data_IF_599633733421
#
_entry.id   IF_599633733421
#
_cell.length_a   1.000
_cell.length_b   1.000
_cell.length_c   1.000
_cell.angle_alpha   90.00
_cell.angle_beta   90.00
_cell.angle_gamma   90.00
#
_symmetry.space_group_name_H-M   'P 1'
#
loop_
_entity.id
_entity.type
_entity.pdbx_description
1 polymer ?
#
# COMPACT_ATOMS: atom_id res chain seq x y z
N UNK A 1 -21.51 -11.82 24.39
CA UNK A 1 -21.11 -11.56 23.11
C UNK A 1 -20.17 -12.49 22.71
N UNK A 2 -19.84 -13.39 21.63
CA UNK A 2 -19.11 -14.08 20.68
C UNK A 2 -17.60 -12.60 20.47
N UNK A 3 -16.82 -13.31 20.72
CA UNK A 3 -15.86 -12.29 20.10
C UNK A 3 -15.81 -12.10 18.69
N UNK A 4 -16.49 -11.62 18.12
CA UNK A 4 -16.55 -11.10 16.55
C UNK A 4 -14.89 -11.44 16.00
N UNK A 5 -14.56 -11.95 15.17
CA UNK A 5 -13.56 -11.68 14.14
C UNK A 5 -13.33 -10.96 13.21
N UNK A 6 -12.59 -9.58 13.18
CA UNK A 6 -13.06 -8.35 12.43
C UNK A 6 -11.35 -8.62 11.56
N UNK A 7 -10.10 -8.87 11.94
CA UNK A 7 -9.15 -9.20 11.39
C UNK A 7 -8.75 -10.47 10.92
N UNK A 8 -8.00 -10.89 10.10
CA UNK A 8 -8.09 -11.61 8.85
C UNK A 8 -6.30 -11.84 8.70
N UNK A 9 -5.44 -12.37 8.90
CA UNK A 9 -4.16 -12.49 7.65
C UNK A 9 -4.42 -12.99 6.82
N UNK A 10 -3.52 -12.61 5.93
CA UNK A 10 -3.31 -13.14 4.27
C UNK A 10 -3.26 -14.61 4.11
N UNK A 11 -2.69 -15.14 5.38
CA UNK A 11 -2.57 -16.69 5.41
C UNK A 11 -4.26 -17.32 6.31
N UNK A 12 -5.23 -16.80 6.27
CA UNK A 12 -6.88 -16.79 6.74
C UNK A 12 -7.56 -16.86 6.18
N UNK A 13 -6.99 -16.99 4.71
CA UNK A 13 -8.60 -16.81 4.04
C UNK A 13 -9.54 -17.80 3.77
N UNK A 14 -8.94 -18.98 4.30
CA UNK A 14 -9.62 -20.46 4.66
C UNK A 14 -10.88 -20.43 5.75
N UNK A 15 -10.46 -19.61 6.44
CA UNK A 15 -11.02 -18.90 7.52
C UNK A 15 -12.22 -18.07 6.89
N UNK A 16 -11.71 -17.42 6.44
CA UNK A 16 -12.34 -16.00 5.99
C UNK A 16 -13.89 -17.13 4.94
N UNK A 17 -13.21 -17.72 4.06
CA UNK A 17 -13.98 -18.45 3.41
C UNK A 17 -15.00 -19.54 3.85
N UNK A 18 -14.71 -19.90 5.25
CA UNK A 18 -15.84 -20.65 5.81
C UNK A 18 -16.99 -20.16 7.02
N UNK A 19 -16.80 -18.55 7.42
CA UNK A 19 -17.25 -17.84 7.56
C UNK A 19 -18.69 -17.40 6.85
N UNK A 20 -18.03 -16.89 5.57
CA UNK A 20 -18.51 -16.42 4.04
C UNK A 20 -19.59 -17.34 3.66
N UNK A 21 -19.32 -18.48 3.53
CA UNK A 21 -19.60 -20.04 2.70
C UNK A 21 -19.53 -19.87 1.28
N UNK A 22 -18.68 -18.86 0.54
CA UNK A 22 -18.67 -18.38 -0.76
C UNK A 22 -17.53 -17.43 -0.76
N UNK A 23 -16.28 -17.58 -1.84
CA UNK A 23 -15.85 -16.58 -2.54
C UNK A 23 -16.44 -14.93 -2.64
N UNK A 24 -17.42 -15.27 -3.07
CA UNK A 24 -18.00 -13.43 -3.01
C UNK A 24 -18.44 -12.65 -2.08
N UNK A 25 -18.87 -13.98 -1.06
CA UNK A 25 -18.39 -13.76 0.25
C UNK A 25 -17.23 -13.19 0.93
N UNK A 26 -16.47 -13.85 0.63
CA UNK A 26 -14.89 -13.82 0.78
C UNK A 26 -14.85 -11.81 0.63
N UNK A 27 -14.70 -11.93 -0.89
CA UNK A 27 -14.73 -10.33 -0.95
C UNK A 27 -15.71 -9.34 -0.40
N UNK A 28 -16.90 -9.59 -0.28
CA UNK A 28 -17.32 -9.02 0.49
C UNK A 28 -17.13 -8.45 1.83
N UNK A 29 -16.25 -9.63 2.62
CA UNK A 29 -15.56 -8.88 3.76
C UNK A 29 -14.25 -8.46 3.63
N UNK A 30 -13.75 -9.21 3.23
CA UNK A 30 -11.95 -8.63 3.18
C UNK A 30 -11.97 -7.35 2.11
N UNK A 31 -12.98 -7.53 1.14
CA UNK A 31 -12.69 -6.22 -0.13
C UNK A 31 -12.14 -7.23 -1.31
N UNK A 32 -12.02 -6.60 -2.33
CA UNK A 32 -11.43 -6.95 -3.53
C UNK A 32 -9.75 -7.32 -3.34
N UNK A 33 -9.55 -6.57 -2.89
CA UNK A 33 -8.20 -6.01 -2.51
C UNK A 33 -7.27 -7.42 -1.70
N UNK A 34 -8.33 -7.48 -0.06
CA UNK A 34 -8.03 -8.08 0.68
C UNK A 34 -7.92 -9.83 0.19
N UNK A 35 -9.36 -9.90 -0.20
CA UNK A 35 -9.60 -11.46 -0.61
C UNK A 35 -8.51 -11.53 -1.89
N UNK A 36 -7.82 -10.87 -2.42
CA UNK A 36 -6.83 -11.56 -4.00
C UNK A 36 -5.20 -11.50 -3.19
N UNK A 37 -5.10 -10.35 -1.90
CA UNK A 37 -4.11 -10.41 -1.20
C UNK A 37 -3.68 -11.93 -0.61
N UNK A 38 -4.71 -12.53 0.19
CA UNK A 38 -5.02 -13.70 1.25
C UNK A 38 -5.10 -14.49 -0.05
N UNK A 39 -5.52 -15.06 -1.09
CA UNK A 39 -5.47 -15.77 -2.42
C UNK A 39 -4.24 -16.09 -3.00
N UNK A 40 -3.44 -14.77 -3.21
CA UNK A 40 -2.06 -14.75 -4.02
C UNK A 40 -1.32 -15.76 -3.10
N UNK A 41 -1.61 -15.33 -1.41
CA UNK A 41 -1.15 -15.89 -0.37
C UNK A 41 -0.65 -17.45 -0.37
N UNK A 42 -2.03 -17.64 -0.03
CA UNK A 42 -3.08 -19.25 -0.36
C UNK A 42 -1.98 -20.41 -1.50
N UNK A 43 -2.04 -19.49 -2.87
CA UNK A 43 -1.45 -19.99 -3.96
C UNK A 43 0.26 -20.24 -3.62
N UNK A 44 0.62 -19.39 -2.58
CA UNK A 44 1.91 -19.89 -2.37
C UNK A 44 3.03 -18.45 -3.66
N UNK A 45 2.40 -16.81 -3.83
CA UNK A 45 2.76 -16.27 -4.71
C UNK A 45 3.25 -15.25 -3.26
N UNK A 46 5.01 -14.74 -3.90
CA UNK A 46 5.39 -14.18 -2.85
C UNK A 46 4.55 -13.03 -2.33
N UNK A 47 3.90 -12.43 -1.78
CA UNK A 47 3.28 -11.34 -1.02
C UNK A 47 3.94 -11.29 -0.16
N UNK A 48 4.38 -9.59 0.05
CA UNK A 48 4.39 -9.48 1.54
C UNK A 48 3.15 -9.73 2.83
N UNK A 49 3.96 -10.09 4.16
CA UNK A 49 3.35 -10.69 5.34
C UNK A 49 2.10 -9.27 5.45
N UNK A 50 0.68 -9.49 5.96
CA UNK A 50 0.17 -8.66 5.94
C UNK A 50 -1.23 -9.44 6.56
N UNK A 51 -2.20 -8.26 7.32
CA UNK A 51 -3.60 -8.76 7.63
C UNK A 51 -4.63 -7.67 6.61
N UNK A 52 -5.61 -8.22 6.84
CA UNK A 52 -6.80 -7.62 6.09
C UNK A 52 -8.19 -6.85 7.48
N UNK A 53 -7.77 -5.99 8.06
CA UNK A 53 -9.48 -5.54 8.70
C UNK A 53 -10.69 -5.25 7.74
N UNK A 54 -11.51 -5.83 8.06
CA UNK A 54 -12.83 -6.32 7.48
C UNK A 54 -13.42 -5.08 7.54
N UNK A 55 -14.47 -5.28 5.98
CA UNK A 55 -15.92 -4.09 5.93
C UNK A 55 -16.60 -4.08 7.10
N UNK A 56 -17.19 -5.17 7.97
CA UNK A 56 -17.91 -5.75 8.69
C UNK A 56 -17.18 -5.13 9.72
N UNK A 57 -15.58 -4.63 10.36
CA UNK A 57 -15.08 -3.91 11.05
C UNK A 57 -15.35 -2.08 10.79
N UNK A 58 -15.40 -2.03 9.71
CA UNK A 58 -15.64 -0.84 8.97
C UNK A 58 -17.00 0.25 9.23
N UNK A 59 -17.76 -1.43 8.83
CA UNK A 59 -19.50 -0.55 8.89
C UNK A 59 -20.04 -0.76 10.56
N UNK A 60 -19.29 -1.61 11.47
CA UNK A 60 -19.36 -1.56 13.16
C UNK A 60 -18.35 -0.35 13.44
N UNK A 61 -17.72 0.23 13.56
CA UNK A 61 -16.91 1.54 13.48
C UNK A 61 -17.45 2.72 13.10
N UNK A 62 -18.60 2.97 11.61
CA UNK A 62 -19.28 3.93 11.67
C UNK A 62 -20.53 3.59 12.26
N UNK A 63 -21.03 2.74 12.89
CA UNK A 63 -22.33 2.92 13.57
C UNK A 63 -21.88 2.92 14.88
N UNK A 64 -20.66 3.00 15.84
CA UNK A 64 -20.67 3.23 17.08
C UNK A 64 -19.81 4.65 17.07
N UNK A 65 -20.26 5.45 16.29
CA UNK A 65 -19.97 6.81 16.11
C UNK A 65 -18.45 7.23 16.04
N UNK A 66 -17.50 6.36 15.31
CA UNK A 66 -16.09 6.92 14.94
C UNK A 66 -15.19 5.98 16.14
N UNK A 67 -15.93 5.11 16.48
CA UNK A 67 -15.29 4.08 17.53
C UNK A 67 -14.79 2.97 17.36
N UNK A 68 -13.70 1.80 17.52
CA UNK A 68 -13.40 0.71 17.21
C UNK A 68 -14.34 -0.44 18.32
N UNK A 69 -14.74 -1.29 17.66
CA UNK A 69 -15.96 -1.99 17.78
C UNK A 69 -14.87 -3.17 18.45
N UNK A 70 -15.72 -3.25 19.98
CA UNK A 70 -15.62 -4.40 21.06
C UNK A 70 -13.63 -4.61 21.13
N UNK A 71 -13.12 -5.97 20.77
CA UNK A 71 -11.60 -6.01 20.97
C UNK A 71 -11.61 -5.90 19.19
N UNK A 72 -11.23 -5.34 18.50
CA UNK A 72 -10.75 -5.02 17.29
C UNK A 72 -9.74 -4.97 17.15
N UNK A 73 -9.23 -3.46 18.14
CA UNK A 73 -8.25 -3.20 18.14
C UNK A 73 -6.91 -3.85 18.50
N UNK A 74 -7.38 -5.04 19.72
CA UNK A 74 -7.11 -5.89 19.91
C UNK A 74 -6.53 -6.87 19.04
N UNK A 75 -7.68 -7.60 18.14
CA UNK A 75 -6.71 -7.96 16.84
C UNK A 75 -6.25 -7.50 16.14
N UNK A 76 -6.01 -6.28 15.63
CA UNK A 76 -5.10 -5.49 14.66
C UNK A 76 -3.79 -5.98 15.58
N UNK A 77 -3.58 -5.80 16.53
CA UNK A 77 -1.89 -5.85 17.83
C UNK A 77 -1.66 -7.09 17.58
N UNK A 78 -2.89 -8.12 17.62
CA UNK A 78 -2.60 -9.26 17.36
C UNK A 78 -2.05 -10.38 16.32
N UNK A 79 -2.36 -9.45 15.04
CA UNK A 79 -2.09 -9.73 13.57
C UNK A 79 -1.04 -9.06 13.31
N UNK A 80 -0.27 -7.49 13.95
CA UNK A 80 0.50 -6.73 14.04
C UNK A 80 2.00 -8.36 14.76
N UNK A 81 1.60 -8.33 15.42
CA UNK A 81 2.34 -9.73 16.25
C UNK A 81 2.45 -10.89 15.09
N UNK A 82 1.85 -11.72 14.94
CA UNK A 82 2.21 -12.27 13.88
C UNK A 82 2.64 -11.96 12.95
N UNK A 83 2.50 -10.61 11.96
CA UNK A 83 3.48 -9.86 11.29
C UNK A 83 5.21 -9.97 11.76
N UNK A 84 5.24 -9.80 12.61
CA UNK A 84 6.77 -9.26 13.76
C UNK A 84 6.97 -11.05 13.18
N UNK A 85 6.41 -12.06 13.92
CA UNK A 85 7.09 -13.48 13.44
C UNK A 85 7.07 -14.02 12.58
N UNK A 86 6.16 -13.19 11.41
CA UNK A 86 7.00 -14.06 9.77
C UNK A 86 8.03 -13.20 9.19
N UNK A 87 8.31 -12.14 9.61
CA UNK A 87 9.76 -11.39 9.08
C UNK A 87 10.63 -10.94 9.69
N UNK A 88 10.73 -11.27 10.82
CA UNK A 88 11.77 -11.04 11.71
C UNK A 88 12.11 -9.34 12.29
N UNK A 89 10.83 -8.98 11.82
CA UNK A 89 10.86 -7.80 12.31
C UNK A 89 10.26 -7.53 13.39
N UNK A 90 10.24 -6.04 13.88
CA UNK A 90 9.30 -5.79 15.13
C UNK A 90 9.07 -4.18 14.57
N UNK A 91 7.39 -4.09 15.22
CA UNK A 91 7.24 -2.80 14.77
C UNK A 91 6.95 -1.76 15.68
N UNK A 92 7.57 -0.35 15.43
CA UNK A 92 8.06 0.51 16.26
C UNK A 92 9.62 -0.29 17.13
N UNK A 93 10.19 -1.27 16.57
CA UNK A 93 12.05 -1.23 17.01
C UNK A 93 12.51 -0.71 16.14
N UNK A 94 13.35 0.17 16.65
CA UNK A 94 15.27 1.05 16.02
C UNK A 94 15.75 0.18 15.27
N UNK A 95 16.06 -0.81 15.68
CA UNK A 95 17.36 -1.74 15.75
C UNK A 95 16.60 -2.89 14.26
N UNK A 96 14.98 -3.61 14.53
CA UNK A 96 14.84 -4.38 12.80
C UNK A 96 13.97 -3.76 12.95
N UNK A 97 13.35 -2.55 12.34
CA UNK A 97 11.58 -1.83 12.20
C UNK A 97 10.98 -3.01 11.47
N UNK A 98 9.49 -3.07 11.52
CA UNK A 98 8.82 -3.29 10.65
C UNK A 98 8.07 -2.48 10.19
N UNK A 99 7.78 -2.19 9.03
CA UNK A 99 7.25 -0.45 8.26
C UNK A 99 6.26 -1.59 7.34
N UNK A 100 5.12 -0.50 7.52
CA UNK A 100 4.11 -0.93 6.82
C UNK A 100 3.24 -0.28 5.60
N UNK A 101 2.04 -0.71 5.04
CA UNK A 101 1.55 0.08 4.33
C UNK A 101 0.17 -0.25 4.66
N UNK A 102 -0.79 0.91 4.58
CA UNK A 102 -1.92 0.87 5.20
C UNK A 102 -2.85 1.30 3.20
N UNK A 103 -3.71 0.16 2.93
CA UNK A 103 -4.52 0.09 1.56
C UNK A 103 -5.83 -0.18 1.83
N UNK A 104 -6.72 0.87 1.36
CA UNK A 104 -8.21 0.86 1.09
C UNK A 104 -8.53 -0.28 0.20
N UNK A 105 -9.66 -0.97 0.63
CA UNK A 105 -9.89 -1.96 -0.38
C UNK A 105 -11.74 -2.78 -0.32
N UNK A 106 -12.36 -1.78 -0.74
CA UNK A 106 -13.88 -2.29 -0.96
C UNK A 106 -14.03 -3.21 -1.82
N UNK A 107 -14.69 -4.30 -1.78
CA UNK A 107 -15.43 -5.46 -2.39
C UNK A 107 -15.34 -5.20 -3.74
N UNK A 108 -15.89 -3.63 -4.22
CA UNK A 108 -15.77 -3.14 -5.93
C UNK A 108 -14.41 -2.25 -5.94
N UNK A 109 -13.73 -2.07 -7.27
CA UNK A 109 -12.85 -0.86 -7.32
C UNK A 109 -13.50 0.29 -7.62
N UNK A 110 -13.75 1.17 -6.69
CA UNK A 110 -14.44 2.53 -6.41
C UNK A 110 -13.25 4.13 -6.39
N UNK A 111 -13.53 4.46 -7.13
CA UNK A 111 -12.23 6.41 -7.09
C UNK A 111 -13.29 6.88 -5.66
N UNK A 112 -12.14 7.90 -5.63
CA UNK A 112 -12.61 8.77 -3.88
C UNK A 112 -12.58 8.24 -2.85
N UNK A 113 -11.78 6.69 -2.76
CA UNK A 113 -11.45 6.04 -1.86
C UNK A 113 -10.26 6.99 -1.20
N UNK A 114 -9.73 6.45 0.25
CA UNK A 114 -8.85 6.99 0.87
C UNK A 114 -7.33 6.45 -0.02
N UNK A 115 -6.39 7.33 -0.85
CA UNK A 115 -5.17 6.78 -1.04
C UNK A 115 -4.35 6.26 -0.29
N UNK A 116 -3.44 5.17 -0.85
CA UNK A 116 -2.07 4.73 0.23
C UNK A 116 -1.61 5.08 1.06
N UNK A 117 -1.37 4.76 2.13
CA UNK A 117 -0.29 5.49 3.09
C UNK A 117 0.35 4.38 3.14
N UNK A 118 2.01 4.93 2.51
CA UNK A 118 3.39 3.92 2.86
C UNK A 118 3.94 4.25 4.01
N UNK A 119 5.33 3.54 4.21
CA UNK A 119 5.96 3.86 5.68
C UNK A 119 5.73 3.89 6.67
N UNK A 120 4.22 3.58 7.06
CA UNK A 120 3.69 3.41 8.25
C UNK A 120 4.81 2.88 9.50
N UNK A 121 5.25 3.27 10.53
CA UNK A 121 5.95 2.94 11.04
C UNK A 121 7.65 3.62 11.87
N UNK A 122 7.49 4.59 10.40
CA UNK A 122 8.69 5.21 10.47
C UNK A 122 8.48 6.88 11.36
N UNK A 123 9.31 6.83 12.26
CA UNK A 123 9.72 8.40 13.06
C UNK A 123 11.46 8.66 13.23
N UNK A 124 11.68 9.37 14.20
CA UNK A 124 12.89 10.03 13.74
C UNK A 124 13.82 8.98 14.52
N UNK A 125 13.50 8.12 15.63
CA UNK A 125 14.37 7.43 16.35
C UNK A 125 14.81 6.30 15.22
N UNK A 126 13.64 5.79 14.29
CA UNK A 126 13.81 4.68 13.56
C UNK A 126 14.52 4.78 12.44
N UNK A 127 14.13 6.69 11.77
CA UNK A 127 15.07 7.05 10.75
C UNK A 127 16.43 7.05 11.10
N UNK A 128 16.89 7.58 12.59
CA UNK A 128 18.89 7.86 12.78
C UNK A 128 19.25 6.07 12.70
N UNK A 129 18.44 5.13 13.17
CA UNK A 129 19.01 4.05 13.37
C UNK A 129 18.62 3.07 12.08
N UNK A 130 18.43 3.48 10.68
CA UNK A 130 17.91 3.12 9.28
C UNK A 130 19.58 3.37 9.00
N UNK A 131 19.98 5.00 9.22
CA UNK A 131 20.40 5.37 8.09
C UNK A 131 22.03 4.59 8.00
N UNK A 132 22.37 3.82 9.15
CA UNK A 132 23.51 2.95 9.18
C UNK A 132 23.47 1.81 8.25
N UNK A 133 22.27 1.54 8.07
CA UNK A 133 22.29 0.03 6.98
C UNK A 133 21.41 0.61 5.62
N UNK A 134 21.03 1.55 5.34
CA UNK A 134 20.19 1.64 4.47
C UNK A 134 20.74 2.63 3.74
N UNK A 135 21.34 3.67 4.13
CA UNK A 135 22.35 5.28 3.89
C UNK A 135 20.65 6.55 4.03
N UNK A 136 21.36 7.35 4.22
CA UNK A 136 21.15 8.67 4.78
C UNK A 136 19.81 8.59 3.52
N UNK A 137 20.07 8.98 2.33
CA UNK A 137 19.30 9.14 1.35
C UNK A 137 18.19 8.34 1.09
N UNK A 138 18.10 7.42 0.97
CA UNK A 138 16.77 5.85 1.04
C UNK A 138 16.06 6.63 2.41
N UNK A 139 16.65 6.79 3.35
CA UNK A 139 16.10 6.64 4.82
C UNK A 139 15.21 8.06 4.79
N UNK A 140 15.39 9.30 4.39
CA UNK A 140 14.86 10.63 4.67
C UNK A 140 13.84 10.17 3.25
N UNK A 141 13.76 10.14 2.28
CA UNK A 141 13.07 9.52 1.13
C UNK A 141 11.63 9.21 1.33
N UNK A 142 11.73 7.80 2.02
CA UNK A 142 10.89 6.82 2.77
C UNK A 142 9.95 7.60 3.79
N UNK A 143 10.89 8.49 4.45
CA UNK A 143 10.14 9.06 5.69
C UNK A 143 9.30 10.29 5.52
N UNK A 144 9.95 11.63 4.12
CA UNK A 144 9.23 12.55 3.93
C UNK A 144 8.43 11.80 3.13
N UNK A 145 8.06 11.14 2.93
CA UNK A 145 6.87 10.42 1.79
C UNK A 145 5.98 10.13 2.78
N UNK A 146 6.27 9.19 3.88
CA UNK A 146 4.96 9.15 4.83
C UNK A 146 4.50 10.04 5.62
N UNK A 147 5.14 11.44 5.81
CA UNK A 147 5.10 12.64 6.24
C UNK A 147 3.74 13.58 5.55
N UNK A 148 4.48 13.09 4.65
CA UNK A 148 3.57 13.97 3.36
C UNK A 148 1.95 13.22 2.85
N UNK A 149 2.28 11.65 2.68
CA UNK A 149 1.30 11.25 2.28
C UNK A 149 0.22 10.93 4.16
N UNK A 150 0.74 11.03 4.94
CA UNK A 150 0.09 11.24 6.20
C UNK A 150 -0.68 12.56 6.39
N UNK A 151 0.15 13.14 6.39
CA UNK A 151 -0.28 14.73 6.31
C UNK A 151 -1.46 14.83 5.60
N UNK A 152 -1.63 14.16 4.68
CA UNK A 152 -2.60 14.94 3.09
C UNK A 152 -4.11 13.61 2.97
N UNK A 153 -3.16 12.40 2.93
CA UNK A 153 -4.46 11.39 2.99
C UNK A 153 -4.79 11.10 4.27
N UNK A 154 -4.29 11.00 5.57
CA UNK A 154 -4.79 10.67 7.14
C UNK A 154 -5.52 11.76 7.94
N UNK A 155 -4.72 12.95 7.67
CA UNK A 155 -5.09 14.14 8.31
C UNK A 155 -5.82 15.40 7.51
N UNK A 156 -5.84 15.28 6.18
CA UNK A 156 -6.24 16.18 5.21
C UNK A 156 -6.13 17.46 4.78
N UNK A 157 -4.61 17.25 5.22
CA UNK A 157 -3.52 18.95 4.89
C UNK A 157 -3.62 18.42 3.00
N UNK A 158 -3.67 19.87 2.46
CA UNK A 158 -3.63 20.25 0.84
C UNK A 158 -2.28 19.42 0.47
N UNK A 159 -1.99 18.04 -0.48
CA UNK A 159 -0.88 18.07 -0.97
C UNK A 159 0.11 19.25 -1.97
N UNK A 160 -0.74 20.12 -1.81
CA UNK A 160 0.22 21.16 -2.79
C UNK A 160 0.81 21.70 -2.20
N UNK A 161 0.47 21.92 -0.51
CA UNK A 161 0.99 22.53 0.69
C UNK A 161 3.16 21.65 0.72
N UNK A 162 3.19 20.44 0.29
CA UNK A 162 4.26 19.38 0.37
C UNK A 162 4.83 20.13 -0.93
N UNK A 163 4.07 19.65 -1.78
CA UNK A 163 4.62 20.00 -3.12
C UNK A 163 5.48 21.30 -3.63
N UNK A 164 4.37 22.31 -2.94
CA UNK A 164 5.54 23.49 -2.92
C UNK A 164 7.12 23.87 -2.32
N UNK A 165 7.27 22.90 -1.44
CA UNK A 165 8.01 22.70 -0.98
C UNK A 165 9.55 21.94 -1.96
N UNK A 166 9.13 20.65 -2.33
CA UNK A 166 9.76 19.90 -3.12
C UNK A 166 10.31 20.68 -4.38
N UNK A 167 9.12 21.54 -4.94
CA UNK A 167 9.62 22.26 -6.21
C UNK A 167 10.47 23.33 -6.04
N UNK A 168 10.25 23.97 -4.88
CA UNK A 168 11.13 25.14 -4.27
C UNK A 168 12.76 24.40 -3.82
N UNK A 169 13.00 23.27 -3.33
CA UNK A 169 14.40 22.94 -3.09
C UNK A 169 14.75 22.20 -4.35
N UNK A 170 14.00 21.66 -5.35
CA UNK A 170 14.19 21.53 -6.38
C UNK A 170 15.06 22.55 -7.46
N UNK A 171 14.64 23.42 -7.38
CA UNK A 171 14.90 24.79 -7.82
C UNK A 171 16.31 25.21 -7.16
N UNK A 172 15.95 25.32 -5.95
CA UNK A 172 17.45 25.35 -4.93
C UNK A 172 18.42 25.04 -5.17
N UNK A 173 18.65 23.53 -5.44
CA UNK A 173 19.57 22.57 -5.64
C UNK A 173 20.02 22.86 -7.28
N UNK A 174 19.26 23.01 -8.00
CA UNK A 174 19.51 23.22 -9.51
C UNK A 174 19.16 21.88 -10.64
N UNK A 175 18.67 20.99 -9.38
CA UNK A 175 17.95 19.97 -10.07
C UNK A 175 17.03 19.69 -10.98
N UNK A 176 16.70 18.91 -12.05
CA UNK A 176 15.44 19.02 -13.26
C UNK A 176 14.01 17.90 -11.75
N UNK A 177 14.79 16.45 -11.32
CA UNK A 177 14.18 15.59 -11.12
C UNK A 177 14.48 15.76 -8.98
N UNK A 178 13.45 15.03 -8.49
CA UNK A 178 13.77 14.41 -7.04
C UNK A 178 14.38 13.81 -7.17
N UNK A 179 14.64 12.49 -8.29
CA UNK A 179 15.70 11.25 -7.94
C UNK A 179 17.16 11.85 -8.17
N UNK A 180 17.36 13.09 -8.20
CA UNK A 180 18.69 14.10 -8.09
C UNK A 180 19.17 14.97 -6.55
N UNK A 181 17.75 14.88 -6.11
CA UNK A 181 17.61 15.33 -4.36
C UNK A 181 18.74 14.86 -3.60
N UNK A 182 19.61 15.79 -2.66
CA UNK A 182 20.80 14.95 -2.29
C UNK A 182 19.75 14.28 -0.50
N UNK A 183 20.86 13.59 0.14
CA UNK A 183 20.06 13.32 1.60
C UNK A 183 19.44 14.57 2.25
N UNK A 184 20.95 15.58 2.04
CA UNK A 184 20.62 16.92 3.03
C UNK A 184 19.20 17.48 2.77
N UNK A 185 19.27 17.28 1.21
CA UNK A 185 17.69 18.08 0.95
C UNK A 185 16.71 17.60 1.67
N UNK A 186 16.19 16.02 1.39
CA UNK A 186 15.79 15.51 1.99
C UNK A 186 15.23 15.44 2.99
N UNK A 187 16.24 15.72 4.45
CA UNK A 187 16.22 15.70 5.56
C UNK A 187 15.84 17.39 6.22
N UNK A 188 16.04 18.13 4.93
CA UNK A 188 15.49 19.56 5.17
C UNK A 188 13.81 19.63 4.40
N UNK A 189 13.41 19.01 3.30
CA UNK A 189 12.06 19.11 3.35
C UNK A 189 11.67 18.32 4.28
N UNK A 190 11.99 16.81 5.02
CA UNK A 190 11.29 16.08 5.98
C UNK A 190 10.96 17.22 6.89
N UNK A 191 11.63 17.44 7.43
CA UNK A 191 11.75 18.52 8.64
C UNK A 191 10.47 20.00 8.30
N UNK A 192 10.45 20.52 7.46
CA UNK A 192 9.33 21.50 6.76
C UNK A 192 8.68 20.56 6.60
N UNK A 193 8.32 19.57 6.12
CA UNK A 193 7.08 19.13 5.84
C UNK A 193 6.31 18.71 6.97
N UNK A 194 7.05 18.39 8.13
CA UNK A 194 6.43 18.20 9.41
C UNK A 194 6.21 19.62 10.06
N UNK A 195 6.78 20.21 9.67
CA UNK A 195 6.23 21.85 10.52
C UNK A 195 4.24 22.40 9.59
N UNK A 196 4.36 22.09 8.12
CA UNK A 196 3.41 22.25 7.53
C UNK A 196 2.00 21.32 8.30
N UNK A 197 2.52 19.87 8.60
CA UNK A 197 1.41 18.91 9.47
C UNK A 197 1.45 19.83 10.71
N UNK A 198 2.25 19.96 11.92
CA UNK A 198 1.60 21.07 12.29
C UNK A 198 1.06 22.48 12.20
N UNK A 199 1.21 22.98 11.22
CA UNK A 199 0.45 24.39 11.06
C UNK A 199 -1.00 23.57 10.65
N UNK A 200 -1.11 22.75 9.53
CA UNK A 200 -2.71 22.35 9.82
C UNK A 200 -3.45 21.51 10.69
N UNK A 201 -2.75 20.91 11.29
CA UNK A 201 -3.09 20.09 12.43
C UNK A 201 -3.18 20.34 13.72
N UNK A 202 -2.37 21.56 13.87
CA UNK A 202 -2.01 21.66 15.53
C UNK A 202 -1.62 21.24 16.08
N UNK A 203 -1.10 19.82 16.07
CA UNK A 203 -0.39 18.35 15.91
C UNK A 203 1.00 18.31 15.55
N UNK A 204 1.78 17.97 16.47
CA UNK A 204 3.05 17.57 16.08
C UNK A 204 3.08 15.56 15.16
N UNK A 205 3.79 15.59 14.44
CA UNK A 205 3.66 14.23 13.56
C UNK A 205 3.70 13.36 14.46
N UNK A 206 2.95 12.35 14.33
CA UNK A 206 3.09 11.10 15.64
C UNK A 206 3.98 10.40 15.32
N UNK A 207 4.95 10.17 16.50
CA UNK A 207 5.84 9.50 16.70
C UNK A 207 5.39 8.12 16.93
N UNK A 208 4.74 7.90 17.63
CA UNK A 208 4.51 6.77 17.64
C UNK A 208 3.61 5.66 16.64
N UNK A 209 4.40 4.89 16.32
CA UNK A 209 4.07 3.77 14.96
C UNK A 209 2.67 3.18 15.13
N UNK A 210 2.09 2.96 16.52
CA UNK A 210 0.83 2.48 16.28
C UNK A 210 -0.26 3.41 16.65
N UNK A 211 0.07 4.99 17.12
CA UNK A 211 -1.55 5.99 16.80
C UNK A 211 -0.91 6.01 15.41
N UNK A 212 -0.13 5.98 14.97
CA UNK A 212 0.19 6.22 13.07
C UNK A 212 -1.16 5.07 12.78
N UNK A 213 -0.65 3.94 12.66
CA UNK A 213 -1.80 2.96 12.00
C UNK A 213 -3.04 2.82 12.62
N UNK A 214 -3.25 3.36 13.69
CA UNK A 214 -4.61 3.84 14.49
C UNK A 214 -5.33 5.15 13.45
N UNK A 215 -4.39 5.73 13.38
CA UNK A 215 -5.20 6.85 12.61
C UNK A 215 -5.67 6.75 10.81
N UNK A 216 -4.24 6.01 10.39
CA UNK A 216 -4.17 5.72 9.03
C UNK A 216 -5.72 4.72 8.91
N UNK A 217 -6.20 3.71 10.00
CA UNK A 217 -7.08 2.73 10.13
C UNK A 217 -8.58 3.50 9.72
N UNK A 218 -8.72 4.46 10.90
CA UNK A 218 -10.04 5.44 11.18
C UNK A 218 -9.82 5.91 9.97
N UNK A 219 -8.75 6.87 9.30
CA UNK A 219 -8.95 7.31 7.69
C UNK A 219 -9.37 6.82 6.57
N UNK A 220 -9.23 5.46 6.70
CA UNK A 220 -9.72 4.63 5.73
C UNK A 220 -11.51 4.37 6.13
N UNK A 221 -11.50 3.78 7.17
CA UNK A 221 -13.13 4.35 7.67
C UNK A 221 -13.91 4.72 7.13
N UNK A 222 -13.23 6.34 7.54
CA UNK A 222 -14.12 7.64 7.27
C UNK A 222 -14.30 7.48 5.61
N UNK A 223 -13.17 7.37 5.15
CA UNK A 223 -13.01 7.67 3.68
C UNK A 223 -14.63 6.82 2.68
N UNK A 224 -14.77 5.51 3.29
CA UNK A 224 -16.08 5.07 2.86
C UNK A 224 -17.55 6.11 2.52
N UNK A 225 -17.19 7.28 3.49
CA UNK A 225 -18.50 7.90 3.67
C UNK A 225 -18.00 9.43 3.58
N UNK A 226 -16.72 9.42 2.45
CA UNK A 226 -16.19 10.93 1.93
C UNK A 226 -17.21 11.15 0.60
N UNK A 227 -17.21 12.51 0.42
CA UNK A 227 -18.62 12.90 -0.50
C UNK A 227 -17.98 12.36 -1.71
N UNK A 228 -16.96 11.88 -2.66
CA UNK A 228 -16.59 11.35 -3.52
C UNK A 228 -16.83 9.99 -3.69
N UNK A 229 -16.57 8.86 -2.61
CA UNK A 229 -17.04 8.19 -2.51
C UNK A 229 -18.62 7.47 -2.59
N UNK A 230 -19.43 8.41 -1.77
CA UNK A 230 -20.78 8.77 -1.57
C UNK A 230 -21.58 8.57 -3.37
N UNK A 231 -20.72 9.70 -3.42
CA UNK A 231 -21.37 10.67 -4.76
C UNK A 231 -21.03 8.94 -5.90
N UNK A 232 -20.12 8.52 -6.11
CA UNK A 232 -20.01 7.29 -6.85
C UNK A 232 -20.67 6.59 -6.59
N UNK A 233 -21.13 5.70 -5.22
CA UNK A 233 -21.83 4.49 -4.57
C UNK A 233 -23.19 4.95 -5.12
N UNK A 234 -23.47 6.21 -5.20
CA UNK A 234 -24.62 6.51 -6.13
C UNK A 234 -25.13 6.55 -7.46
N UNK A 235 -23.68 6.87 -7.94
CA UNK A 235 -23.92 7.00 -9.97
C UNK A 235 -23.74 5.03 -9.89
N UNK A 236 -22.76 4.18 -9.81
CA UNK A 236 -22.95 2.98 -9.80
C UNK A 236 -24.06 2.06 -9.45
N UNK A 237 -24.77 2.60 -8.52
CA UNK A 237 -25.99 1.53 -7.46
C UNK A 237 -25.22 0.72 -6.61
N UNK A 238 -23.42 1.09 -6.00
CA UNK A 238 -23.09 0.49 -5.08
C UNK A 238 -24.35 0.45 -3.84
N UNK A 239 -24.28 -0.51 -2.96
CA UNK A 239 -24.75 -0.82 -1.26
C UNK A 239 -24.07 0.23 -0.69
N UNK A 240 -24.52 1.40 0.28
CA UNK A 240 -23.67 1.91 1.32
C UNK A 240 -23.46 1.49 2.64
N UNK A 241 -23.83 0.31 3.03
CA UNK A 241 -23.78 -1.11 4.08
C UNK A 241 -22.77 -2.14 3.71
N UNK A 242 -21.87 -1.81 2.38
CA UNK A 242 -21.00 -2.81 1.80
C UNK A 242 -19.50 -2.53 2.88
N UNK A 243 -18.98 -0.98 3.22
CA UNK A 243 -18.18 -0.48 3.70
C UNK A 243 -17.24 -0.72 3.09
N UNK A 244 -15.49 -0.75 3.36
CA UNK A 244 -14.10 -0.57 3.19
C UNK A 244 -13.43 -1.57 4.22
N UNK A 245 -13.13 -2.43 3.24
CA UNK A 245 -11.85 -3.23 3.93
C UNK A 245 -10.01 -2.37 4.53
N UNK A 246 -9.38 -2.66 5.50
CA UNK A 246 -8.31 -1.96 5.27
C UNK A 246 -7.13 -3.20 5.44
N UNK A 247 -6.29 -2.84 4.32
CA UNK A 247 -5.20 -4.00 4.15
C UNK A 247 -4.06 -3.39 5.04
N UNK A 248 -3.22 -4.01 5.64
CA UNK A 248 -2.06 -3.27 6.15
C UNK A 248 -0.54 -4.64 5.86
N UNK A 249 -0.32 -3.84 4.72
CA UNK A 249 0.98 -4.85 4.83
C UNK A 249 1.93 -4.62 4.30
N UNK A 250 3.55 -5.19 5.19
CA UNK A 250 4.50 -5.26 5.41
C UNK A 250 5.30 -4.79 3.48
N UNK A 251 6.08 -3.60 3.89
CA UNK A 251 6.48 -2.74 3.04
C UNK A 251 7.93 -3.63 2.27
N UNK A 252 7.53 -3.60 0.53
CA UNK A 252 9.08 -3.75 0.00
C UNK A 252 9.59 -2.65 -0.49
N UNK A 253 10.55 -2.64 -0.81
CA UNK A 253 11.12 -1.10 -1.44
C UNK A 253 11.56 -1.36 -3.00
N UNK A 254 10.73 -0.57 -3.62
CA UNK A 254 11.43 -0.79 -4.99
C UNK A 254 12.67 0.18 -4.98
N UNK A 255 12.77 1.52 -4.56
CA UNK A 255 13.64 2.37 -4.56
C UNK A 255 14.82 2.70 -3.39
N UNK A 256 15.20 0.99 -2.92
CA UNK A 256 16.35 0.86 -2.23
C UNK A 256 17.64 1.40 -3.06
N UNK A 257 17.61 1.12 -3.95
CA UNK A 257 18.93 1.50 -5.13
C UNK A 257 18.87 0.41 -6.15
N UNK A 258 20.11 -0.39 -6.50
CA UNK A 258 20.72 -1.34 -7.84
C UNK A 258 19.85 -2.42 -7.38
N UNK A 259 19.43 -3.23 -8.25
CA UNK A 259 18.33 -4.60 -8.34
C UNK A 259 16.98 -4.61 -7.50
N UNK A 260 16.67 -2.91 -7.14
CA UNK A 260 15.21 -2.72 -6.77
C UNK A 260 14.61 -1.92 -8.02
N UNK A 261 13.17 -2.15 -7.75
CA UNK A 261 12.02 -1.44 -9.07
C UNK A 261 11.16 -2.08 -8.60
N UNK A 262 10.12 -1.25 -9.35
CA UNK A 262 8.48 -1.65 -9.22
C UNK A 262 7.62 -1.64 -10.11
N UNK A 263 6.67 -2.06 -10.85
CA UNK A 263 5.53 -1.84 -11.96
C UNK A 263 4.15 -2.52 -11.33
N UNK A 264 3.54 -2.25 -12.83
CA UNK A 264 2.24 -2.62 -13.25
C UNK A 264 2.31 -3.40 -14.61
N UNK A 265 1.83 -4.64 -14.47
CA UNK A 265 1.65 -5.56 -15.77
C UNK A 265 0.46 -6.02 -15.80
N UNK A 266 0.54 -6.03 -17.25
CA UNK A 266 -1.13 -7.73 -17.57
C UNK A 266 -0.65 -8.85 -18.15
N UNK A 267 -1.04 -9.65 -17.61
CA UNK A 267 -0.98 -11.25 -18.15
C UNK A 267 -0.88 -11.59 -19.50
N UNK A 268 -1.76 -10.46 -20.10
CA UNK A 268 -1.59 -10.20 -21.90
C UNK A 268 -1.67 -9.29 -22.15
N UNK A 269 -0.98 -8.77 -23.18
CA UNK A 269 -1.52 -7.86 -24.67
C UNK A 269 -3.54 -7.15 -23.56
N UNK A 270 -3.40 -6.07 -23.20
CA UNK A 270 -4.70 -5.28 -22.75
C UNK A 270 -5.36 -4.65 -24.43
N UNK A 271 -5.19 -4.17 -25.19
CA UNK A 271 -5.35 -3.88 -26.51
C UNK A 271 -5.53 -5.05 -27.54
N UNK A 272 -4.74 -5.71 -27.53
CA UNK A 272 -4.31 -7.01 -28.64
C UNK A 272 -5.02 -8.44 -28.22
N UNK A 273 -4.91 -8.68 -26.89
CA UNK A 273 -5.47 -9.74 -26.31
C UNK A 273 -4.47 -11.18 -26.19
N UNK A 274 -2.86 -10.51 -27.27
CA UNK A 274 -2.03 -11.90 -27.04
C UNK A 274 -1.24 -11.93 -26.07
N UNK A 275 -0.85 -13.29 -25.71
CA UNK A 275 0.18 -13.98 -24.80
C UNK A 275 0.78 -13.50 -24.18
N UNK A 276 1.31 -12.08 -24.23
CA UNK A 276 2.84 -11.63 -23.65
C UNK A 276 2.75 -10.75 -22.67
N UNK A 277 3.40 -10.62 -21.58
CA UNK A 277 3.09 -9.64 -20.11
C UNK A 277 3.37 -8.06 -20.63
N UNK A 278 2.43 -7.52 -20.70
CA UNK A 278 1.97 -5.78 -21.23
C UNK A 278 2.61 -5.01 -19.98
N UNK A 279 3.23 -3.67 -20.09
CA UNK A 279 3.08 -3.21 -18.71
C UNK A 279 4.33 -2.35 -18.72
N UNK A 280 4.18 -1.29 -17.43
CA UNK A 280 5.48 -0.50 -17.12
C UNK A 280 6.05 -0.46 -15.79
N UNK A 281 7.40 -0.57 -15.82
CA UNK A 281 8.13 -0.19 -14.36
C UNK A 281 8.87 0.75 -14.72
N UNK A 282 9.03 0.81 -13.04
CA UNK A 282 10.57 1.81 -13.01
C UNK A 282 11.73 1.21 -11.99
N UNK A 283 13.17 1.30 -12.34
CA UNK A 283 14.24 0.66 -11.76
C UNK A 283 13.93 2.23 -10.48
N UNK A 284 14.43 1.66 -9.00
CA UNK A 284 14.78 2.59 -8.02
C UNK A 284 13.75 3.30 -8.01
N UNK A 285 12.51 3.25 -7.83
CA UNK A 285 11.04 4.13 -7.40
C UNK A 285 10.06 3.35 -6.68
N UNK A 286 9.00 4.26 -6.15
CA UNK A 286 8.33 3.43 -5.40
C UNK A 286 6.94 3.78 -6.15
N UNK A 287 5.72 2.43 -6.08
CA UNK A 287 4.99 2.40 -7.01
C UNK A 287 3.94 3.85 -7.15
N UNK A 288 3.78 4.77 -6.06
CA UNK A 288 3.32 5.84 -6.53
C UNK A 288 4.20 6.67 -7.93
N UNK A 289 5.12 6.22 -7.90
CA UNK A 289 6.10 7.56 -9.04
C UNK A 289 5.94 6.90 -10.52
N UNK A 290 5.45 5.79 -10.54
CA UNK A 290 4.23 4.82 -11.71
C UNK A 290 3.16 5.30 -12.28
N UNK A 291 2.25 5.67 -10.77
CA UNK A 291 0.96 5.99 -11.09
C UNK A 291 0.62 7.79 -11.31
N UNK A 292 1.92 8.43 -11.00
CA UNK A 292 2.04 9.61 -11.13
C UNK A 292 2.04 10.23 -11.63
N UNK A 293 2.77 8.98 -12.98
CA UNK A 293 3.42 9.84 -14.33
C UNK A 293 4.69 11.06 -13.91
N UNK A 294 5.17 10.91 -13.14
CA UNK A 294 6.40 11.89 -13.30
C UNK A 294 7.65 11.55 -13.49
N UNK A 295 7.42 10.50 -13.75
CA UNK A 295 8.75 9.72 -14.35
C UNK A 295 8.34 9.02 -15.41
N UNK A 296 9.34 8.45 -16.25
CA UNK A 296 9.14 8.17 -17.62
C UNK A 296 9.47 6.79 -17.34
N UNK A 297 7.96 5.97 -17.81
CA UNK A 297 8.82 4.48 -17.11
C UNK A 297 9.02 3.91 -18.48
N UNK A 298 9.92 2.27 -18.35
CA UNK A 298 10.09 1.80 -18.96
C UNK A 298 9.36 0.80 -19.71
N UNK A 299 9.03 -0.09 -20.91
CA UNK A 299 8.14 -1.10 -20.90
C UNK A 299 8.68 -2.45 -20.24
N UNK A 300 7.79 -2.93 -19.99
CA UNK A 300 8.27 -4.47 -18.91
C UNK A 300 9.29 -5.97 -19.81
N UNK A 301 9.01 -4.99 -21.47
CA UNK A 301 9.53 -6.02 -21.69
C UNK A 301 11.64 -6.12 -21.85
N UNK A 302 11.81 -4.44 -21.27
CA UNK A 302 13.10 -4.31 -20.89
C UNK A 302 13.54 -4.88 -19.74
N UNK A 303 12.40 -5.58 -18.72
CA UNK A 303 13.16 -6.03 -17.06
C UNK A 303 13.65 -7.57 -17.90
N UNK A 304 13.49 -8.09 -18.94
CA UNK A 304 13.66 -9.53 -19.30
C UNK A 304 15.25 -9.20 -19.74
N UNK A 305 16.17 -8.25 -20.33
CA UNK A 305 17.13 -7.82 -20.49
C UNK A 305 17.68 -7.64 -19.12
N UNK A 306 17.37 -6.54 -18.45
CA UNK A 306 18.18 -6.06 -17.27
C UNK A 306 17.56 -6.91 -16.11
N UNK A 307 16.81 -7.50 -15.64
CA UNK A 307 16.39 -9.00 -14.54
C UNK A 307 16.04 -9.94 -15.16
N UNK A 308 16.47 -10.63 -16.26
CA UNK A 308 16.03 -11.97 -16.60
C UNK A 308 15.75 -13.34 -15.97
N UNK A 309 16.11 -13.48 -14.34
CA UNK A 309 15.83 -13.97 -13.65
C UNK A 309 14.15 -13.71 -12.87
N UNK A 310 14.22 -12.22 -12.72
CA UNK A 310 12.72 -12.20 -11.95
C UNK A 310 11.79 -11.83 -13.51
N UNK A 311 12.41 -11.22 -14.30
CA UNK A 311 10.79 -11.93 -15.69
C UNK A 311 10.68 -13.25 -15.75
N UNK A 312 11.07 -13.63 -15.90
CA UNK A 312 10.98 -15.59 -15.83
C UNK A 312 10.19 -15.72 -14.32
N UNK A 313 10.64 -15.64 -13.23
CA UNK A 313 9.91 -16.01 -12.02
C UNK A 313 8.33 -15.09 -12.03
N UNK A 314 8.27 -13.80 -13.25
CA UNK A 314 7.41 -13.07 -12.46
C UNK A 314 6.36 -13.64 -14.12
N UNK A 315 6.91 -14.27 -14.96
CA UNK A 315 6.21 -14.85 -16.21
C UNK A 315 5.13 -15.89 -15.64
N UNK A 316 6.08 -17.30 -14.92
CA UNK A 316 5.31 -18.07 -13.97
C UNK A 316 4.66 -17.63 -13.06
N UNK A 317 4.67 -16.28 -12.54
CA UNK A 317 3.44 -16.62 -11.15
C UNK A 317 2.60 -15.95 -12.44
N UNK A 318 2.10 -15.03 -13.29
CA UNK A 318 1.57 -14.56 -14.80
C UNK A 318 0.79 -15.60 -14.73
N UNK A 319 1.25 -16.28 -15.47
CA UNK A 319 0.69 -17.32 -15.98
C UNK A 319 -0.12 -18.84 -14.92
N UNK A 320 0.54 -18.73 -13.78
CA UNK A 320 -0.22 -19.00 -12.29
C UNK A 320 -0.99 -18.35 -12.13
N UNK A 321 -1.53 -17.22 -11.98
CA UNK A 321 -2.61 -16.14 -11.34
C UNK A 321 -3.97 -16.60 -12.44
N UNK A 322 -3.34 -16.14 -13.76
CA UNK A 322 -4.24 -16.42 -14.88
C UNK A 322 -4.69 -17.72 -14.97
N UNK A 323 -4.30 -18.47 -14.68
CA UNK A 323 -4.72 -19.90 -14.79
C UNK A 323 -5.98 -19.99 -13.79
N UNK A 324 -5.24 -19.63 -12.56
CA UNK A 324 -6.63 -19.68 -11.07
C UNK A 324 -7.41 -19.02 -11.45
N UNK A 325 -7.09 -17.54 -11.44
CA UNK A 325 -8.44 -16.84 -12.07
C UNK A 325 -9.88 -17.03 -13.25
N UNK A 326 -9.12 -17.35 -14.02
CA UNK A 326 -9.39 -17.79 -15.45
C UNK A 326 -10.03 -16.62 -16.35
N UNK A 327 -8.65 -15.78 -16.26
CA UNK A 327 -9.07 -14.45 -16.55
C UNK A 327 -7.85 -13.83 -16.65
N UNK A 328 -7.29 -12.65 -17.87
CA UNK A 328 -6.54 -11.93 -17.65
C UNK A 328 -5.96 -11.22 -16.40
N UNK A 329 -4.85 -10.85 -15.78
CA UNK A 329 -4.84 -10.69 -14.24
C UNK A 329 -3.89 -9.07 -14.79
N UNK A 330 -4.45 -8.05 -14.32
CA UNK A 330 -3.53 -6.22 -14.14
C UNK A 330 -2.78 -6.66 -12.61
N UNK A 331 -1.63 -6.83 -12.48
CA UNK A 331 -0.78 -6.78 -11.10
C UNK A 331 -0.09 -6.17 -11.01
N UNK A 332 0.30 -5.88 -9.59
CA UNK A 332 0.96 -4.48 -9.39
C UNK A 332 2.46 -5.54 -8.72
N UNK A 333 3.56 -5.17 -8.69
CA UNK A 333 4.64 -5.61 -8.63
C UNK A 333 5.75 -4.87 -7.60
N UNK A 334 6.92 -5.07 -6.99
CA UNK A 334 7.82 -4.53 -6.63
C UNK A 334 9.20 -5.68 -6.35
N UNK A 335 10.12 -4.90 -6.70
CA UNK A 335 11.86 -5.87 -6.69
C UNK A 335 11.97 -5.17 -5.79
N UNK A 336 12.70 -5.74 -4.86
CA UNK A 336 13.41 -5.34 -2.88
C UNK A 336 14.53 -6.21 -3.29
N UNK A 337 15.56 -5.78 -3.48
CA UNK A 337 17.01 -5.87 -3.73
C UNK A 337 17.30 -7.64 -4.54
N UNK A 338 16.79 -7.61 -5.07
CA UNK A 338 16.67 -8.84 -6.17
C UNK A 338 15.86 -10.06 -5.73
N UNK A 339 14.58 -9.62 -5.28
CA UNK A 339 13.64 -10.42 -5.08
C UNK A 339 12.00 -10.10 -5.30
N UNK A 340 11.82 -10.26 -5.96
CA UNK A 340 10.16 -10.57 -6.33
C UNK A 340 9.04 -10.41 -5.33
N UNK A 341 8.17 -9.29 -5.58
CA UNK A 341 7.04 -9.42 -4.85
C UNK A 341 5.77 -8.69 -4.99
N UNK A 342 4.62 -9.97 -4.76
CA UNK A 342 3.17 -9.42 -5.73
C UNK A 342 2.92 -8.38 -4.58
N UNK A 343 1.98 -6.92 -5.08
CA UNK A 343 1.43 -6.36 -3.98
C UNK A 343 0.03 -6.45 -4.36
N UNK A 344 -1.01 -6.89 -5.59
CA UNK A 344 -1.87 -6.89 -6.00
C UNK A 344 -2.16 -8.20 -7.68
N UNK A 345 -3.49 -8.39 -7.41
CA UNK A 345 -3.88 -8.64 -8.61
C UNK A 345 -5.10 -8.68 -8.65
N UNK A 346 -5.72 -8.52 -9.89
CA UNK A 346 -7.12 -7.99 -10.56
C UNK A 346 -7.79 -8.40 -11.35
N UNK A 347 -8.55 -9.01 -11.48
CA UNK A 347 -9.22 -9.18 -13.33
C UNK A 347 -8.59 -7.64 -14.42
N UNK A 348 -8.09 -8.08 -15.42
CA UNK A 348 -7.46 -6.73 -15.72
C UNK A 348 -8.68 -6.39 -17.09
N UNK A 349 -8.70 -4.97 -16.82
CA UNK A 349 -9.48 -4.37 -17.54
C UNK A 349 -8.62 -4.06 -19.16
N UNK A 350 -9.83 -4.11 -20.50
CA UNK A 350 -9.61 -4.80 -21.81
C UNK A 350 -10.43 -4.05 -22.78
N UNK A 351 -9.93 -3.45 -23.72
CA UNK A 351 -10.81 -3.05 -24.70
C UNK A 351 -12.21 -4.50 -24.72
N UNK A 352 -13.17 -3.84 -25.62
CA UNK A 352 -14.18 -4.62 -25.96
C UNK A 352 -13.95 -5.90 -27.69
#
# INVERSE_FOLDING_TARGET
MENKKYVYLFTEVDQAEAYTGDWEGVRGLLGGKGANLADMTRLGVPVPPGFTVSTEACNAYLAAGEKFPGNMWEQVLGAVTAVEGQTGKKFGDVHKPLLVSCRSGAKFSMPGMMDTVLNIGMNDAVAEKMIERAGERFVYDIYRRLVQMFGSVVMGVPDEAYEAVISAKRKQAGVESDADLTADDWKSITKRFKEIYRTFTREDFPQDPFQQMKLATEAVFKSWNGKRAIAYRNAAGIAHDLGTAVNVQTMAYGNFGAGSGTGVAMSRNASTGEKELEGDYLMNAQGEDVVAGIRKTQPLSDLKAEMPEIYAEFEVIAQKLEKHYRNMQDMEFTIDRGKLYLLQTRDGKRTA
#
